data_IF_908829114886
#
_entry.id   IF_908829114886
#
_cell.length_a   1.000
_cell.length_b   1.000
_cell.length_c   1.000
_cell.angle_alpha   90.00
_cell.angle_beta   90.00
_cell.angle_gamma   90.00
#
_symmetry.space_group_name_H-M   'P 1'
#
loop_
_entity.id
_entity.type
_entity.pdbx_description
1 polymer ?
#
# COMPACT_ATOMS: atom_id res chain seq x y z
N UNK A 1 -6.22 7.76 9.16
CA UNK A 1 -6.79 8.79 8.98
C UNK A 1 -6.27 9.28 7.49
N UNK A 2 -6.91 9.70 6.19
CA UNK A 2 -6.88 9.72 5.29
C UNK A 2 -6.04 11.46 5.11
N UNK A 3 -4.70 11.08 4.27
CA UNK A 3 -4.35 12.45 4.12
C UNK A 3 -4.62 13.09 2.72
N UNK A 4 -4.77 14.43 2.93
CA UNK A 4 -5.58 15.21 1.70
C UNK A 4 -4.54 16.46 1.52
N UNK A 5 -3.83 17.02 2.09
CA UNK A 5 -2.83 17.73 2.31
C UNK A 5 -0.94 17.30 1.58
N UNK A 6 -1.01 18.18 0.28
CA UNK A 6 0.22 17.70 -0.01
C UNK A 6 1.53 18.49 1.04
N UNK A 7 1.14 19.20 1.88
CA UNK A 7 2.58 19.88 2.81
C UNK A 7 2.53 18.54 3.86
N UNK A 8 1.74 18.31 4.21
CA UNK A 8 1.13 16.70 5.10
C UNK A 8 2.40 15.58 4.28
N UNK A 9 1.62 15.66 3.16
CA UNK A 9 2.54 14.19 2.63
C UNK A 9 4.02 14.64 2.15
N UNK A 10 4.56 15.72 1.58
CA UNK A 10 5.60 15.96 1.60
C UNK A 10 6.78 15.59 3.23
N UNK A 11 5.69 15.83 4.42
CA UNK A 11 6.77 15.98 5.68
C UNK A 11 6.87 14.40 5.66
N UNK A 12 5.37 13.44 5.70
CA UNK A 12 5.60 12.17 5.95
C UNK A 12 6.56 10.94 5.15
N UNK A 13 6.15 11.73 3.76
CA UNK A 13 7.40 10.46 2.79
C UNK A 13 9.08 11.09 3.42
N UNK A 14 9.53 11.67 3.53
CA UNK A 14 10.49 12.01 3.95
C UNK A 14 11.27 10.53 4.58
N UNK A 15 10.56 10.10 5.89
CA UNK A 15 10.65 9.07 6.23
C UNK A 15 10.53 8.02 5.89
N UNK A 16 9.90 7.67 4.60
CA UNK A 16 9.46 6.43 3.76
C UNK A 16 10.83 5.57 3.54
N UNK A 17 11.13 4.05 4.13
CA UNK A 17 12.27 3.65 3.72
C UNK A 17 11.94 2.88 2.58
N UNK A 18 10.64 2.98 2.20
CA UNK A 18 10.48 1.70 0.72
C UNK A 18 10.38 2.69 0.05
N UNK A 19 10.08 3.84 -0.63
CA UNK A 19 9.89 4.22 -2.06
C UNK A 19 9.87 5.54 -2.05
N UNK A 20 11.78 6.07 -1.46
CA UNK A 20 11.28 7.48 -0.95
C UNK A 20 11.56 8.40 -2.25
N UNK A 21 11.51 7.71 -3.83
CA UNK A 21 11.86 8.17 -4.60
C UNK A 21 10.44 8.84 -5.44
N UNK A 22 9.19 8.18 -4.28
CA UNK A 22 8.25 8.85 -5.25
C UNK A 22 7.41 9.88 -4.34
N UNK A 23 7.12 11.23 -5.26
CA UNK A 23 6.96 12.26 -5.22
C UNK A 23 5.41 12.73 -4.54
N UNK A 24 4.80 13.40 -3.97
CA UNK A 24 4.37 13.66 -3.11
C UNK A 24 2.66 13.63 -3.91
N UNK A 25 3.05 14.72 -4.41
CA UNK A 25 1.90 14.96 -6.19
C UNK A 25 1.45 13.44 -6.39
N UNK A 26 2.27 12.75 -6.61
CA UNK A 26 1.97 10.96 -7.40
C UNK A 26 1.48 10.66 -6.20
N UNK A 27 1.25 10.52 -5.08
CA UNK A 27 0.67 9.53 -4.12
C UNK A 27 -0.70 9.96 -3.81
N UNK A 28 -1.11 11.38 -3.77
CA UNK A 28 -2.10 11.88 -3.87
C UNK A 28 -3.07 12.26 -5.16
N UNK A 29 -2.73 11.94 -5.94
CA UNK A 29 -3.37 11.65 -7.42
C UNK A 29 -4.67 10.93 -7.77
N UNK A 30 -5.63 11.72 -8.68
CA UNK A 30 -6.35 10.82 -8.36
C UNK A 30 -6.25 9.66 -8.98
N UNK A 31 -6.87 8.71 -8.66
CA UNK A 31 -6.70 7.20 -8.41
C UNK A 31 -5.91 7.00 -7.41
N UNK A 32 -5.03 7.56 -6.51
CA UNK A 32 -4.42 7.14 -5.57
C UNK A 32 -4.73 8.07 -4.14
N UNK A 33 -4.14 7.29 -3.05
CA UNK A 33 -4.66 7.47 -1.81
C UNK A 33 -3.51 7.26 -0.84
N UNK A 34 -3.48 7.81 0.69
CA UNK A 34 -2.29 7.96 2.01
C UNK A 34 -3.24 8.55 2.79
N UNK A 35 -2.91 7.30 3.64
CA UNK A 35 -2.90 7.45 5.12
C UNK A 35 -2.53 7.07 6.27
N UNK A 36 -2.40 7.38 7.17
CA UNK A 36 -1.53 7.39 8.46
C UNK A 36 -2.62 7.04 9.63
N UNK A 37 -1.59 6.57 11.04
CA UNK A 37 -2.31 6.34 12.19
C UNK A 37 -0.87 7.44 12.93
N UNK A 38 -2.00 7.88 13.43
CA UNK A 38 -1.11 9.11 14.80
C UNK A 38 0.41 9.23 14.10
N UNK A 39 0.04 10.04 12.63
CA UNK A 39 1.07 10.52 12.05
C UNK A 39 2.63 9.74 12.43
N UNK A 40 2.35 8.01 12.52
CA UNK A 40 3.49 7.16 13.27
C UNK A 40 3.51 5.93 11.96
N UNK A 41 2.32 5.63 11.44
CA UNK A 41 2.10 4.16 10.65
C UNK A 41 1.60 5.01 9.27
N UNK A 42 2.10 4.65 7.97
CA UNK A 42 1.46 4.81 6.83
C UNK A 42 1.36 4.05 5.45
N UNK A 43 0.43 4.08 4.96
CA UNK A 43 0.18 3.48 4.06
C UNK A 43 -0.05 4.07 2.47
N UNK A 44 0.64 4.04 1.15
CA UNK A 44 -0.18 4.80 0.14
C UNK A 44 -0.52 3.59 -0.69
N UNK A 45 -1.96 4.07 -1.23
CA UNK A 45 -2.15 2.88 -2.08
C UNK A 45 -2.16 3.62 -3.85
N UNK A 46 -2.52 2.77 -4.26
CA UNK A 46 -3.43 2.82 -5.78
C UNK A 46 -3.93 2.27 -6.38
N UNK A 47 -5.12 2.52 -6.93
CA UNK A 47 -6.40 1.67 -8.08
C UNK A 47 -6.32 1.55 -8.95
N UNK A 48 -5.98 0.36 -9.63
CA UNK A 48 -5.69 0.06 -11.06
C UNK A 48 -6.86 -1.46 -11.01
N UNK A 49 -6.33 -1.32 -12.61
CA UNK A 49 -6.77 -2.50 -13.42
C UNK A 49 -6.87 -3.51 -13.45
N UNK A 50 -5.19 -3.69 -12.76
CA UNK A 50 -4.81 -5.10 -12.83
C UNK A 50 -3.46 -4.95 -11.68
N UNK A 51 -3.33 -6.52 -11.42
CA UNK A 51 -2.26 -6.70 -10.65
C UNK A 51 -0.89 -6.12 -11.30
N UNK A 52 -0.31 -4.95 -10.52
CA UNK A 52 1.05 -4.39 -10.90
C UNK A 52 2.51 -5.43 -10.89
N UNK A 53 3.17 -5.30 -12.01
CA UNK A 53 4.19 -6.36 -11.68
C UNK A 53 5.60 -5.57 -11.76
N UNK A 54 5.04 -3.76 -11.35
CA UNK A 54 6.70 -2.77 -11.71
C UNK A 54 5.76 -1.49 -11.02
N UNK A 55 6.19 -0.63 -10.37
CA UNK A 55 6.28 0.36 -10.18
C UNK A 55 6.02 1.37 -11.64
N UNK A 56 6.19 1.12 -12.60
CA UNK A 56 5.70 1.64 -14.24
C UNK A 56 4.46 1.28 -14.24
N UNK A 57 3.79 -0.01 -14.24
CA UNK A 57 2.57 -0.33 -14.14
C UNK A 57 1.46 0.18 -13.20
N UNK A 58 2.07 0.40 -11.67
CA UNK A 58 1.22 1.14 -10.80
C UNK A 58 1.08 2.50 -11.26
N UNK A 59 1.74 2.86 -11.67
CA UNK A 59 1.34 4.50 -12.07
C UNK A 59 1.38 4.55 -13.07
N UNK A 60 1.28 3.81 -14.49
CA UNK A 60 0.84 4.22 -15.56
C UNK A 60 -0.47 3.23 -16.18
N UNK A 61 -0.89 1.98 -15.00
CA UNK A 61 -2.57 1.71 -15.26
C UNK A 61 -3.70 2.47 -14.99
N UNK A 62 -4.60 2.34 -16.13
CA UNK A 62 -6.24 2.80 -15.80
C UNK A 62 -6.26 2.52 -14.12
N UNK A 63 -7.07 3.57 -13.60
CA UNK A 63 -8.04 3.33 -12.68
C UNK A 63 -9.18 2.04 -12.62
N UNK A 64 -8.93 1.12 -11.47
CA UNK A 64 -9.86 0.05 -11.86
C UNK A 64 -9.92 -0.67 -10.44
N UNK A 65 -10.65 -1.53 -10.10
CA UNK A 65 -10.85 -2.11 -9.05
C UNK A 65 -10.02 -2.66 -7.93
N UNK A 66 -8.68 -2.96 -8.38
CA UNK A 66 -7.76 -3.81 -7.76
C UNK A 66 -7.07 -2.63 -6.59
N UNK A 67 -7.02 -2.51 -5.49
CA UNK A 67 -5.77 -1.89 -4.59
C UNK A 67 -5.19 -2.40 -4.12
N UNK A 68 -3.56 -1.52 -4.64
CA UNK A 68 -2.40 -1.88 -4.89
C UNK A 68 -1.79 -1.37 -3.57
N UNK A 69 -1.27 -1.86 -2.34
CA UNK A 69 -0.67 -1.02 -1.42
C UNK A 69 1.03 -0.58 -1.86
N UNK A 70 1.11 0.09 -2.15
CA UNK A 70 2.67 0.06 -2.86
C UNK A 70 4.30 0.87 -2.10
N UNK A 71 3.60 1.31 -0.98
CA UNK A 71 4.20 1.71 0.02
C UNK A 71 3.77 1.56 1.75
N UNK A 72 4.37 0.80 2.29
CA UNK A 72 3.83 0.82 3.88
C UNK A 72 5.47 0.96 4.61
N UNK A 73 4.96 1.86 5.86
CA UNK A 73 6.35 1.83 6.91
C UNK A 73 5.60 2.43 8.05
N UNK A 74 6.17 1.95 9.03
CA UNK A 74 6.06 2.49 10.37
C UNK A 74 7.21 2.94 11.15
N UNK A 75 7.06 4.41 12.21
CA UNK A 75 8.10 4.96 12.99
C UNK A 75 7.49 4.13 14.38
N UNK A 76 6.57 3.43 14.14
CA UNK A 76 6.24 3.16 16.14
C UNK A 76 5.98 2.09 15.75
N UNK A 77 6.37 0.19 16.58
CA UNK A 77 6.07 -0.70 16.56
C UNK A 77 4.65 -0.99 16.81
N UNK A 78 4.19 -1.87 16.26
CA UNK A 78 2.87 -2.43 16.25
C UNK A 78 1.69 -1.56 15.28
N UNK A 79 2.08 -0.13 15.47
CA UNK A 79 1.46 0.36 14.23
C UNK A 79 1.14 -0.06 12.59
N UNK A 80 2.29 -0.58 12.43
CA UNK A 80 2.46 -0.85 10.79
C UNK A 80 1.39 -2.35 10.56
N UNK A 81 1.02 -3.00 11.47
CA UNK A 81 0.22 -4.21 11.73
C UNK A 81 -1.31 -3.46 11.76
N UNK A 82 -1.68 -2.34 12.06
CA UNK A 82 -2.77 -1.43 12.84
C UNK A 82 -3.17 -0.89 11.49
N UNK A 83 -2.78 -0.11 10.51
CA UNK A 83 -2.43 0.08 9.44
C UNK A 83 -2.66 -0.28 8.10
N UNK A 84 -2.77 -2.17 8.62
CA UNK A 84 -2.74 -3.04 7.40
C UNK A 84 -4.29 -3.66 7.80
N UNK A 85 -4.42 -3.64 8.95
CA UNK A 85 -5.83 -4.14 9.74
C UNK A 85 -6.78 -3.27 9.05
N UNK A 86 -6.72 -2.00 9.43
CA UNK A 86 -7.57 -0.74 9.06
C UNK A 86 -7.56 -1.08 7.67
N UNK A 87 -6.35 -1.13 6.50
CA UNK A 87 -6.81 -1.08 5.17
C UNK A 87 -7.69 -2.09 4.45
N UNK A 88 -7.44 -3.17 5.02
CA UNK A 88 -8.22 -4.62 5.14
C UNK A 88 -9.75 -4.32 5.27
N UNK A 89 -10.30 -3.13 6.14
CA UNK A 89 -11.74 -3.17 6.51
C UNK A 89 -11.85 -2.65 5.80
N UNK A 90 -11.40 -0.84 5.13
CA UNK A 90 -11.53 0.08 4.95
C UNK A 90 -11.89 -0.84 3.10
N UNK A 91 -10.96 -1.39 2.48
CA UNK A 91 -11.31 -2.17 1.27
C UNK A 91 -12.41 -2.58 1.42
N UNK A 92 -12.67 -3.46 2.26
CA UNK A 92 -13.55 -4.40 2.61
C UNK A 92 -15.13 -3.80 2.27
N UNK A 93 -15.22 -2.68 2.98
CA UNK A 93 -16.24 -1.91 3.33
C UNK A 93 -16.65 -1.13 2.41
N UNK A 94 -15.70 -0.85 1.27
CA UNK A 94 -16.05 -0.31 0.11
C UNK A 94 -16.28 -0.71 -0.85
N UNK A 95 -17.44 -2.08 -1.06
CA UNK A 95 -17.93 -2.65 -2.08
C UNK A 95 -17.42 -2.16 -3.32
N UNK A 96 -16.64 -1.31 -4.01
CA UNK A 96 -16.29 -0.72 -5.32
C UNK A 96 -14.66 -1.98 -5.38
N UNK A 97 -14.21 -2.47 -4.76
CA UNK A 97 -12.99 -3.34 -4.88
C UNK A 97 -13.07 -4.39 -4.33
N UNK A 98 -12.33 -5.17 -5.46
CA UNK A 98 -12.40 -6.80 -5.40
C UNK A 98 -11.55 -6.92 -4.82
N UNK A 99 -9.77 -6.60 -4.74
CA UNK A 99 -8.79 -7.44 -4.35
C UNK A 99 -7.69 -6.15 -3.64
N UNK A 100 -7.14 -6.85 -2.68
CA UNK A 100 -6.40 -6.04 -1.80
C UNK A 100 -5.22 -6.88 -2.19
N UNK A 101 -3.86 -6.03 -3.09
CA UNK A 101 -2.52 -6.66 -3.02
C UNK A 101 -1.47 -5.56 -3.10
N UNK A 102 -0.34 -6.43 -2.47
CA UNK A 102 0.95 -5.03 -2.40
C UNK A 102 1.77 -5.07 -4.10
N UNK A 103 2.75 -4.50 -4.11
CA UNK A 103 3.91 -4.20 -4.86
C UNK A 103 4.65 -3.57 -3.82
N UNK A 104 5.28 -5.33 -3.14
CA UNK A 104 6.70 -4.72 -1.91
C UNK A 104 7.78 -5.12 -2.12
N UNK A 105 8.92 -4.57 -1.86
CA UNK A 105 10.26 -4.98 -2.04
C UNK A 105 10.63 -6.04 -2.04
N UNK A 106 11.46 -6.93 -2.81
CA UNK A 106 12.33 -8.12 -2.39
C UNK A 106 13.17 -8.09 -1.14
N UNK A 107 12.48 -8.48 0.03
CA UNK A 107 12.80 -8.61 1.17
C UNK A 107 12.80 -9.22 1.99
N UNK A 108 13.40 -9.87 3.26
CA UNK A 108 13.03 -10.61 4.10
C UNK A 108 11.98 -10.14 5.10
N UNK A 109 12.14 -8.55 5.06
CA UNK A 109 11.79 -7.69 5.79
C UNK A 109 9.90 -7.57 5.65
N UNK A 110 9.82 -7.83 4.29
CA UNK A 110 8.49 -7.19 3.26
C UNK A 110 8.20 -8.62 3.38
N UNK A 111 8.61 -9.80 3.38
CA UNK A 111 7.92 -11.01 3.29
C UNK A 111 7.62 -11.59 4.74
N UNK A 112 8.37 -11.39 6.01
CA UNK A 112 8.16 -11.26 7.03
C UNK A 112 6.89 -10.53 7.59
N UNK A 113 6.94 -9.11 7.07
CA UNK A 113 5.39 -8.67 7.60
C UNK A 113 4.23 -8.91 7.04
N UNK A 114 4.66 -8.91 5.58
CA UNK A 114 3.05 -9.57 5.20
C UNK A 114 2.45 -10.97 5.28
N UNK A 115 3.65 -11.91 5.12
CA UNK A 115 2.84 -12.83 5.51
C UNK A 115 2.19 -12.71 7.43
N UNK A 116 3.06 -12.34 8.35
CA UNK A 116 3.01 -12.71 9.46
C UNK A 116 1.23 -11.63 9.63
N UNK A 117 1.22 -10.72 8.87
CA UNK A 117 -0.30 -10.29 9.04
C UNK A 117 -1.23 -10.90 8.01
N UNK A 118 -0.89 -12.17 7.73
CA UNK A 118 -1.78 -12.92 7.16
C UNK A 118 -2.31 -13.36 5.27
N UNK A 119 -1.39 -12.23 4.54
CA UNK A 119 -1.28 -12.29 3.10
C UNK A 119 -0.60 -13.72 2.73
N UNK A 120 -0.69 -14.01 1.54
CA UNK A 120 -0.65 -14.96 0.97
C UNK A 120 0.39 -14.10 0.09
N UNK A 121 1.29 -15.01 -0.77
CA UNK A 121 2.31 -14.62 -1.44
C UNK A 121 1.86 -15.19 -2.73
N UNK A 122 1.47 -13.98 -3.34
CA UNK A 122 0.90 -14.17 -5.04
C UNK A 122 1.64 -14.40 -6.04
N UNK A 123 2.90 -13.42 -5.96
CA UNK A 123 4.11 -13.78 -7.24
C UNK A 123 5.39 -13.42 -6.68
N UNK A 124 6.47 -14.17 -6.94
CA UNK A 124 7.82 -13.71 -6.47
C UNK A 124 8.38 -13.08 -7.77
N UNK A 125 8.56 -12.25 -8.29
CA UNK A 125 9.43 -11.27 -9.71
C UNK A 125 10.57 -11.20 -9.36
N UNK A 126 11.41 -10.63 -10.14
CA UNK A 126 12.87 -10.35 -10.51
C UNK A 126 13.17 -9.19 -9.22
N UNK A 127 12.36 -8.19 -9.00
CA UNK A 127 13.02 -7.23 -8.39
C UNK A 127 11.42 -6.97 -7.29
N UNK A 128 10.18 -7.95 -7.18
CA UNK A 128 9.41 -7.30 -6.06
C UNK A 128 8.82 -8.72 -5.85
N UNK A 129 7.90 -8.55 -4.59
CA UNK A 129 6.91 -9.59 -4.48
C UNK A 129 5.28 -8.52 -4.60
N UNK A 130 4.51 -9.31 -5.45
CA UNK A 130 3.20 -9.20 -4.71
C UNK A 130 2.77 -10.26 -3.67
N UNK A 131 1.96 -9.47 -2.70
CA UNK A 131 1.30 -10.11 -1.59
C UNK A 131 -0.28 -9.44 -2.05
N UNK A 132 -1.09 -10.84 -1.45
CA UNK A 132 -2.08 -10.67 -1.72
C UNK A 132 -3.31 -10.70 -0.19
N UNK A 133 -4.03 -10.52 0.64
CA UNK A 133 -5.05 -10.14 1.37
C UNK A 133 -5.82 -10.71 0.84
N UNK A 134 -6.92 -11.80 1.71
CA UNK A 134 -7.96 -12.02 1.56
C UNK A 134 -9.05 -11.19 2.46
N UNK A 135 -9.77 -10.04 1.44
CA UNK A 135 -11.33 -8.95 2.02
C UNK A 135 -12.48 -9.71 2.19
N UNK A 136 -12.19 -10.76 1.34
CA UNK A 136 -13.49 -11.38 1.56
C UNK A 136 -13.57 -12.51 2.40
N UNK A 137 -13.35 -12.63 2.71
CA UNK A 137 -13.17 -13.15 4.54
C UNK A 137 -12.58 -12.64 6.02
N UNK A 138 -12.48 -11.40 5.64
CA UNK A 138 -12.15 -10.30 6.59
C UNK A 138 -12.40 -10.07 7.89
#
# INVERSE_FOLDING_TARGET
MRVTSLDHVRIYIENDPVRPHIDAETRIAPGREMYHIDEKAFICLAFVDKVPVSEIEVFGSKVGNIAVAYTVWSLKRGLGRKIIFETQKRIKDTFRFSRLVTLSPKTEMAMKFHLSNGAILLHELDHAYNFEYDIKHF
#
